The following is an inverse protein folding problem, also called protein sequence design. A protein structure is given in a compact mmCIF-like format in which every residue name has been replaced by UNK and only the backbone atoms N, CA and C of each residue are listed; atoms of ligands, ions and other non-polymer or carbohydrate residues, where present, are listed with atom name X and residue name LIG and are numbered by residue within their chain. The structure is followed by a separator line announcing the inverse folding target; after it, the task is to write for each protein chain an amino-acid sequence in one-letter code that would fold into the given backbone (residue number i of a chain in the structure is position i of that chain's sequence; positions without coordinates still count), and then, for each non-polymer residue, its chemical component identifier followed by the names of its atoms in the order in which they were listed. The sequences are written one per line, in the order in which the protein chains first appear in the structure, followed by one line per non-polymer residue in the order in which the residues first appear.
data_IF_680759473886
#
_entry.id   IF_680759473886
#
_cell.length_a   1.000
_cell.length_b   1.000
_cell.length_c   1.000
_cell.angle_alpha   90.00
_cell.angle_beta   90.00
_cell.angle_gamma   90.00
#
_symmetry.space_group_name_H-M   'P 1'
#
loop_
_entity.id
_entity.type
_entity.pdbx_description
1 polymer ?
#
# COMPACT_ATOMS: atom_id res chain seq x y z
N UNK A 1 15.20 -3.43 1.51
CA UNK A 1 14.13 -3.64 3.21
C UNK A 1 12.92 -3.17 2.78
N UNK A 2 12.57 -4.46 2.55
CA UNK A 2 10.98 -4.39 2.67
C UNK A 2 10.25 -3.57 3.93
N UNK A 3 9.29 -2.64 4.10
CA UNK A 3 8.36 -1.91 5.29
C UNK A 3 7.38 -2.74 4.59
N UNK A 4 6.78 -3.56 6.06
CA UNK A 4 5.17 -3.84 5.85
C UNK A 4 4.55 -2.95 6.71
N UNK A 5 3.32 -2.25 5.82
CA UNK A 5 1.93 -1.45 6.98
C UNK A 5 0.93 -2.45 6.98
N UNK A 6 0.51 -2.54 8.22
CA UNK A 6 -0.67 -3.25 8.54
C UNK A 6 -1.62 -2.35 8.32
N UNK A 7 -2.69 -1.83 7.81
CA UNK A 7 -4.28 -0.98 8.09
C UNK A 7 -5.00 -1.81 8.88
N UNK A 8 -5.33 -1.36 10.09
CA UNK A 8 -6.44 -1.51 10.93
C UNK A 8 -7.38 -0.84 10.64
N UNK A 9 -8.65 -1.20 10.42
CA UNK A 9 -9.91 -0.48 10.73
C UNK A 9 -10.50 -0.54 11.94
N UNK A 10 -11.75 0.47 12.68
CA UNK A 10 -12.15 0.45 13.47
C UNK A 10 -13.15 -0.66 13.62
N UNK A 11 -14.02 -0.76 12.34
CA UNK A 11 -15.21 -1.33 12.09
C UNK A 11 -14.65 -2.26 10.95
N UNK A 12 -14.85 -3.80 10.97
CA UNK A 12 -15.11 -4.40 9.92
C UNK A 12 -16.53 -4.22 9.09
N UNK A 13 -17.69 -4.09 9.37
CA UNK A 13 -18.50 -3.29 8.51
C UNK A 13 -18.37 -2.22 7.62
N UNK A 14 -17.91 -1.10 8.18
CA UNK A 14 -17.12 -0.32 7.37
C UNK A 14 -16.06 -0.09 6.70
N UNK A 15 -15.86 -1.51 6.66
CA UNK A 15 -14.05 -1.26 5.75
C UNK A 15 -14.61 -2.55 4.55
N UNK A 16 -15.68 -3.44 4.79
CA UNK A 16 -16.83 -3.88 3.68
C UNK A 16 -17.48 -2.93 3.01
N UNK A 17 -17.80 -2.47 3.46
CA UNK A 17 -18.71 -0.91 2.47
C UNK A 17 -18.12 -0.18 2.03
N UNK A 18 -16.66 -0.05 2.44
CA UNK A 18 -16.10 1.27 1.74
C UNK A 18 -14.32 0.58 1.10
N UNK A 19 -14.80 -1.17 0.65
CA UNK A 19 -13.49 -1.81 0.32
C UNK A 19 -12.93 -0.94 -0.80
N UNK A 20 -13.72 -0.85 -1.85
CA UNK A 20 -13.88 -0.55 -3.22
C UNK A 20 -13.30 0.67 -3.42
N UNK A 21 -13.76 1.59 -2.58
CA UNK A 21 -13.15 3.28 -2.67
C UNK A 21 -11.80 3.01 -2.10
N UNK A 22 -11.32 2.39 -1.02
CA UNK A 22 -10.14 2.18 -0.62
C UNK A 22 -9.35 1.46 -1.35
N UNK A 23 -9.43 0.60 -2.19
CA UNK A 23 -8.44 -0.06 -3.36
C UNK A 23 -8.33 1.54 -4.07
N UNK A 24 -9.63 1.73 -4.87
CA UNK A 24 -9.27 3.22 -5.63
C UNK A 24 -8.49 4.07 -5.18
N UNK A 25 -8.62 4.70 -4.10
CA UNK A 25 -7.58 5.10 -3.56
C UNK A 25 -6.04 5.02 -3.54
N UNK A 26 -5.79 3.74 -3.03
CA UNK A 26 -4.61 3.32 -3.33
C UNK A 26 -3.82 2.86 -4.62
N UNK A 27 -4.93 2.54 -5.23
CA UNK A 27 -4.41 2.73 -6.73
C UNK A 27 -4.34 3.99 -7.66
N UNK A 28 -4.88 4.87 -6.90
CA UNK A 28 -4.52 5.99 -7.85
C UNK A 28 -3.02 7.16 -6.81
N UNK A 29 -2.28 6.57 -5.86
CA UNK A 29 -1.20 6.74 -5.35
C UNK A 29 -0.12 6.86 -6.30
N UNK A 30 0.63 7.84 -6.50
CA UNK A 30 1.67 8.01 -7.26
C UNK A 30 2.92 7.12 -7.37
N UNK A 31 3.01 6.30 -6.26
CA UNK A 31 3.66 5.28 -5.62
C UNK A 31 3.32 3.53 -6.31
N UNK A 32 1.98 3.57 -6.24
CA UNK A 32 1.13 2.48 -6.59
C UNK A 32 1.91 1.43 -7.80
N UNK A 33 2.18 0.57 -7.51
CA UNK A 33 2.67 -0.81 -8.46
C UNK A 33 1.75 -1.05 -8.62
N UNK A 34 1.19 -2.46 -7.94
CA UNK A 34 0.20 -3.34 -7.98
C UNK A 34 -0.49 -3.56 -7.15
N UNK A 35 -1.54 -4.57 -7.12
CA UNK A 35 -2.31 -5.10 -6.34
C UNK A 35 -2.40 -6.32 -6.82
N UNK A 36 -2.37 -7.20 -5.62
CA UNK A 36 -2.46 -8.67 -5.69
C UNK A 36 -3.62 -9.48 -5.54
N UNK A 37 -4.07 -10.99 -5.51
CA UNK A 37 -5.10 -11.44 -5.79
C UNK A 37 -5.55 -11.72 -4.27
N UNK A 38 -4.67 -11.53 -3.03
CA UNK A 38 -5.09 -11.79 -1.73
C UNK A 38 -5.29 -10.08 -1.43
N UNK A 39 -5.36 -8.59 -2.07
CA UNK A 39 -5.78 -7.92 -1.40
C UNK A 39 -4.46 -6.82 -0.82
N UNK A 40 -3.34 -7.33 -1.16
CA UNK A 40 -2.21 -6.69 -0.81
C UNK A 40 -1.75 -5.92 -2.31
N UNK A 41 -1.66 -4.26 -1.35
CA UNK A 41 -1.57 -3.32 -2.24
C UNK A 41 0.38 -2.55 -2.24
N UNK A 42 1.26 -2.85 -2.95
CA UNK A 42 2.19 -2.86 -3.41
C UNK A 42 3.15 -1.54 -3.95
N UNK A 43 3.27 -0.24 -3.14
CA UNK A 43 3.43 0.76 -3.26
C UNK A 43 5.38 1.28 -3.20
N UNK A 44 5.75 1.62 -4.16
CA UNK A 44 7.14 2.29 -4.21
C UNK A 44 7.65 3.26 -3.21
N UNK A 45 8.12 3.13 -2.48
CA UNK A 45 9.07 4.59 -1.50
C UNK A 45 9.12 5.85 -2.82
N UNK A 46 8.54 6.70 -2.37
CA UNK A 46 9.05 7.79 -3.44
C UNK A 46 10.35 8.43 -3.31
N UNK A 47 11.37 8.13 -2.74
CA UNK A 47 12.69 8.24 -2.12
C UNK A 47 13.55 8.39 -3.67
N UNK A 48 14.22 9.33 -3.87
CA UNK A 48 15.08 9.31 -5.46
C UNK A 48 15.88 8.33 -4.89
N UNK A 49 16.29 6.99 -6.51
CA UNK A 49 16.62 6.28 -6.95
C UNK A 49 18.17 6.25 -6.95
N UNK A 50 18.87 7.41 -6.92
CA UNK A 50 19.76 7.66 -7.12
C UNK A 50 20.80 8.36 -6.16
N UNK A 51 20.37 7.91 -4.45
CA UNK A 51 20.73 8.43 -3.19
C UNK A 51 21.47 6.89 -2.67
N UNK A 52 22.76 7.18 -2.04
CA UNK A 52 23.18 5.65 -1.74
C UNK A 52 22.59 5.27 -0.70
N UNK A 53 21.49 6.01 -0.15
CA UNK A 53 21.59 5.08 1.41
C UNK A 53 19.95 4.98 1.50
N UNK A 54 19.56 5.14 0.42
CA UNK A 54 18.01 5.15 0.64
C UNK A 54 17.54 3.75 0.86
N UNK A 55 16.86 3.69 1.48
CA UNK A 55 15.70 2.64 1.68
C UNK A 55 14.92 1.73 0.73
N UNK A 56 15.63 0.85 0.28
CA UNK A 56 14.70 0.06 -1.06
C UNK A 56 13.03 -0.84 -0.31
N UNK A 57 12.46 0.05 0.36
CA UNK A 57 11.10 -0.84 0.61
C UNK A 57 9.97 -0.84 -0.71
N UNK A 58 9.55 -2.06 -0.26
CA UNK A 58 8.40 -2.39 -1.00
C UNK A 58 7.23 -2.34 0.18
N UNK A 59 6.00 -1.37 -0.01
CA UNK A 59 5.30 -1.34 1.26
C UNK A 59 3.86 -1.89 0.78
N UNK A 60 3.60 -3.00 1.44
CA UNK A 60 2.41 -3.94 1.25
C UNK A 60 1.46 -3.55 2.47
N UNK A 61 0.09 -3.35 1.54
CA UNK A 61 -0.62 -2.64 2.38
C UNK A 61 -1.81 -4.26 2.53
N UNK A 62 -1.98 -5.05 3.63
CA UNK A 62 -3.00 -5.98 3.95
C UNK A 62 -3.77 -5.56 4.97
N UNK A 63 -5.09 -6.12 4.69
CA UNK A 63 -6.21 -5.60 5.90
C UNK A 63 -6.82 -6.73 6.72
#
# INVERSE_FOLDING_TARGET
MSGEFYIRFESFEWYQNNQKSIASYLSSLPCFIEQNNRNEFWLLGLEDRNLPERWEFDMRLFF
#
